data_IF_600889335446
#
_entry.id   IF_600889335446
#
_cell.length_a   1.000
_cell.length_b   1.000
_cell.length_c   1.000
_cell.angle_alpha   90.00
_cell.angle_beta   90.00
_cell.angle_gamma   90.00
#
_symmetry.space_group_name_H-M   'P 1'
#
loop_
_entity.id
_entity.type
_entity.pdbx_description
1 polymer ?
#
# COMPACT_ATOMS: atom_id res chain seq x y z
N UNK A 1 16.57 25.45 11.46
CA UNK A 1 15.97 23.42 10.23
C UNK A 1 14.82 24.59 9.44
N UNK A 2 14.41 25.35 8.81
CA UNK A 2 13.36 25.40 8.14
C UNK A 2 12.68 24.60 8.10
N UNK A 3 11.40 25.21 8.59
CA UNK A 3 10.24 24.01 8.61
C UNK A 3 8.59 24.33 7.62
N UNK A 4 7.82 24.66 7.14
CA UNK A 4 6.79 25.13 6.32
C UNK A 4 5.79 23.67 6.66
N UNK A 5 4.20 24.89 7.26
CA UNK A 5 3.19 24.06 7.00
C UNK A 5 1.89 24.69 6.23
N UNK A 6 1.19 23.66 5.76
CA UNK A 6 -0.29 25.03 4.47
C UNK A 6 -0.27 24.50 3.72
N UNK A 7 -1.27 24.98 2.65
CA UNK A 7 -1.72 24.29 1.00
C UNK A 7 -0.85 24.02 -0.19
N UNK A 8 -1.59 23.48 -0.74
CA UNK A 8 -1.09 23.68 -2.29
C UNK A 8 0.04 24.52 -2.65
N UNK A 9 -1.26 25.80 -2.78
CA UNK A 9 -0.67 27.68 -3.48
C UNK A 9 0.44 27.75 -2.60
N UNK A 10 0.61 27.62 -0.99
CA UNK A 10 1.72 27.92 0.22
C UNK A 10 3.06 26.91 -0.30
N UNK A 11 3.04 26.06 -0.24
CA UNK A 11 3.84 24.70 -0.48
C UNK A 11 4.45 25.13 -1.47
N UNK A 12 3.78 25.44 -2.86
CA UNK A 12 4.38 25.49 -4.32
C UNK A 12 5.47 26.51 -4.04
N UNK A 13 5.02 27.98 -3.17
CA UNK A 13 5.72 28.86 -3.27
C UNK A 13 7.04 28.70 -2.58
N UNK A 14 7.06 27.94 -1.31
CA UNK A 14 7.88 27.25 -0.01
C UNK A 14 9.13 27.23 -1.49
N UNK A 15 8.40 25.96 -2.07
CA UNK A 15 9.54 25.32 -2.66
C UNK A 15 10.61 25.89 -4.12
N UNK A 16 9.67 26.95 -4.21
CA UNK A 16 10.22 27.59 -5.47
C UNK A 16 11.29 28.74 -4.78
N UNK A 17 11.26 29.12 -3.58
CA UNK A 17 12.67 29.60 -2.86
C UNK A 17 13.32 28.82 -2.28
N UNK A 18 12.85 27.06 -1.95
CA UNK A 18 14.14 26.67 -1.89
C UNK A 18 14.79 25.69 -3.54
N UNK A 19 14.44 25.70 -4.88
CA UNK A 19 14.94 24.89 -5.55
C UNK A 19 16.58 24.28 -5.80
N UNK A 20 16.62 23.87 -6.08
CA UNK A 20 17.57 22.83 -5.78
C UNK A 20 18.15 22.11 -5.21
N UNK A 21 17.32 22.30 -3.48
CA UNK A 21 17.36 21.51 -2.26
C UNK A 21 17.05 20.63 -2.08
N UNK A 22 16.98 19.22 -1.78
CA UNK A 22 16.48 18.02 -0.76
C UNK A 22 15.32 18.65 0.23
N UNK A 23 14.69 18.33 0.62
CA UNK A 23 13.59 18.41 1.48
C UNK A 23 12.85 17.11 2.07
N UNK A 24 12.41 16.96 3.05
CA UNK A 24 11.74 16.13 3.94
C UNK A 24 10.43 16.45 4.09
N UNK A 25 9.16 15.97 3.87
CA UNK A 25 7.96 16.31 4.00
C UNK A 25 6.70 14.80 4.15
N UNK A 26 5.64 15.75 4.99
CA UNK A 26 4.84 15.30 5.49
C UNK A 26 3.43 15.41 4.79
N UNK A 27 2.89 14.22 3.86
CA UNK A 27 0.83 14.31 3.56
C UNK A 27 0.51 14.57 4.59
N UNK A 28 -0.67 15.64 5.46
CA UNK A 28 -1.63 15.32 5.92
C UNK A 28 -2.76 15.55 5.22
N UNK A 29 -3.62 14.87 6.14
CA UNK A 29 -5.40 14.47 5.83
C UNK A 29 -5.65 15.73 6.22
N UNK A 30 -6.99 16.23 5.95
CA UNK A 30 -7.34 17.68 6.34
C UNK A 30 -7.50 18.24 7.56
N UNK A 31 -8.12 17.17 8.83
CA UNK A 31 -7.73 17.02 10.00
C UNK A 31 -6.40 17.09 10.26
N UNK A 32 -5.20 17.74 10.10
CA UNK A 32 -3.46 17.31 10.31
C UNK A 32 -3.42 16.31 10.39
N UNK A 33 -3.83 14.95 10.50
CA UNK A 33 -3.49 13.80 10.33
C UNK A 33 -2.35 13.34 9.70
N UNK A 34 -1.06 12.80 9.95
CA UNK A 34 0.24 12.47 9.05
C UNK A 34 -0.43 11.38 8.46
N UNK A 35 -0.25 10.98 7.07
CA UNK A 35 -0.78 9.72 6.19
C UNK A 35 0.58 9.26 5.38
N UNK A 36 1.67 9.89 5.11
CA UNK A 36 2.95 9.30 4.56
C UNK A 36 3.92 10.60 4.92
N UNK A 37 5.40 9.68 4.78
CA UNK A 37 6.34 10.79 4.89
C UNK A 37 7.60 10.41 4.00
N UNK A 38 8.01 11.28 2.75
CA UNK A 38 8.83 10.90 1.82
C UNK A 38 9.74 12.30 2.15
N UNK A 39 10.91 11.79 1.26
CA UNK A 39 11.85 12.74 0.61
C UNK A 39 11.94 13.30 -0.62
N UNK A 40 12.30 14.45 -0.87
CA UNK A 40 11.89 15.11 -2.59
C UNK A 40 12.83 16.21 -2.70
N UNK A 41 13.02 16.29 -4.04
CA UNK A 41 13.19 17.83 -4.68
C UNK A 41 12.35 18.51 -5.41
N UNK A 42 12.39 19.47 -5.71
CA UNK A 42 11.84 20.22 -6.89
C UNK A 42 10.18 20.51 -5.84
N UNK A 43 9.48 19.41 -6.66
CA UNK A 43 7.85 19.81 -6.62
C UNK A 43 7.20 18.00 -6.37
N UNK A 44 8.79 17.57 -6.49
CA UNK A 44 7.96 15.83 -6.03
C UNK A 44 6.76 15.45 -5.30
N UNK A 45 6.96 16.57 -3.83
CA UNK A 45 5.57 16.20 -3.07
C UNK A 45 4.63 16.70 -3.82
N UNK A 46 4.18 17.52 -4.25
CA UNK A 46 2.88 18.26 -5.41
C UNK A 46 2.47 16.99 -6.79
N UNK A 47 3.56 16.31 -7.07
CA UNK A 47 3.76 15.48 -7.93
C UNK A 47 2.96 14.14 -7.79
N UNK A 48 2.65 13.69 -6.35
CA UNK A 48 1.93 12.61 -5.49
C UNK A 48 0.82 12.26 -6.06
N UNK A 49 -0.36 13.82 -5.97
CA UNK A 49 -1.37 14.15 -5.92
C UNK A 49 -1.86 13.56 -7.46
N UNK A 50 -0.82 14.13 -8.57
CA UNK A 50 -0.92 14.28 -9.59
C UNK A 50 -1.00 12.32 -10.19
N UNK A 51 0.08 12.05 -9.45
CA UNK A 51 0.15 10.48 -9.68
C UNK A 51 -1.68 9.68 -9.15
N UNK A 52 -1.77 9.98 -8.20
CA UNK A 52 -2.98 9.66 -8.14
C UNK A 52 -4.32 9.25 -8.60
N UNK A 53 -4.68 10.96 -8.76
CA UNK A 53 -5.49 11.65 -9.87
C UNK A 53 -5.22 11.24 -11.15
N UNK A 54 -4.49 10.52 -11.85
CA UNK A 54 -4.53 10.03 -13.28
C UNK A 54 -4.74 8.44 -13.24
N UNK A 55 -5.24 8.32 -12.26
CA UNK A 55 -5.61 6.92 -12.23
C UNK A 55 -5.05 5.54 -13.34
N UNK A 56 -3.53 5.73 -13.12
CA UNK A 56 -3.10 4.80 -14.27
C UNK A 56 -2.08 4.29 -12.95
N UNK A 57 -2.42 2.66 -12.75
CA UNK A 57 -2.40 1.54 -11.95
C UNK A 57 -1.35 0.80 -12.27
N UNK A 58 -0.30 1.39 -13.48
CA UNK A 58 0.64 0.90 -14.19
C UNK A 58 1.66 2.07 -13.49
N UNK A 59 2.68 1.72 -12.76
CA UNK A 59 3.31 2.28 -11.86
C UNK A 59 3.42 3.28 -10.71
N UNK A 60 2.55 3.12 -10.13
CA UNK A 60 2.10 3.97 -8.23
C UNK A 60 3.08 2.88 -7.53
N UNK A 61 4.56 3.82 -7.25
CA UNK A 61 5.49 3.11 -6.28
C UNK A 61 4.68 2.90 -4.83
N UNK A 62 3.63 3.03 -4.65
CA UNK A 62 3.00 2.93 -3.37
C UNK A 62 1.31 3.57 -3.75
N UNK A 63 0.49 2.12 -3.40
CA UNK A 63 -0.27 2.19 -3.73
C UNK A 63 -1.86 2.34 -2.64
N UNK A 64 -1.27 2.65 -1.24
CA UNK A 64 -1.82 3.12 0.02
C UNK A 64 -1.92 4.32 0.13
N UNK A 65 -0.55 4.60 -0.25
CA UNK A 65 -0.71 6.32 -0.46
C UNK A 65 -1.66 6.88 -1.30
N UNK A 66 -1.86 6.54 -2.66
CA UNK A 66 -2.91 6.74 -3.89
C UNK A 66 -4.15 6.60 -3.12
N UNK A 67 -4.46 5.75 -3.16
CA UNK A 67 -5.96 5.42 -1.79
C UNK A 67 -6.52 6.88 -1.03
N UNK A 68 -5.69 6.80 -0.28
CA UNK A 68 -5.71 7.87 0.98
C UNK A 68 -6.25 9.15 0.09
N UNK A 69 -4.89 9.37 -0.82
CA UNK A 69 -5.34 10.62 -1.85
C UNK A 69 -6.53 10.63 -2.71
N UNK A 70 -7.02 9.77 -3.31
CA UNK A 70 -8.06 9.29 -3.71
C UNK A 70 -9.41 9.70 -2.81
N UNK A 71 -9.16 9.05 -1.98
CA UNK A 71 -10.55 9.16 -0.74
C UNK A 71 -10.36 10.65 -0.51
N UNK A 72 -9.05 11.13 0.13
CA UNK A 72 -9.48 12.33 0.19
C UNK A 72 -10.22 13.61 -0.54
N UNK A 73 -9.84 13.09 -1.56
CA UNK A 73 -10.20 14.21 -2.92
C UNK A 73 -12.13 14.32 -3.00
N UNK A 74 -12.62 12.73 -3.21
CA UNK A 74 -13.57 11.91 -3.31
C UNK A 74 -14.63 12.52 -2.26
N UNK A 75 -14.01 12.74 -0.66
CA UNK A 75 -14.74 13.24 0.30
C UNK A 75 -14.42 15.01 -0.04
N UNK A 76 -14.34 15.51 -0.99
CA UNK A 76 -14.35 16.97 -1.00
C UNK A 76 -13.01 17.63 -0.31
N UNK A 77 -12.38 16.82 0.39
CA UNK A 77 -11.40 17.29 1.02
C UNK A 77 -9.91 18.01 0.19
N UNK A 78 -8.78 18.43 0.92
CA UNK A 78 -7.53 18.76 0.27
C UNK A 78 -6.21 18.34 1.03
N UNK A 79 -5.11 17.93 0.39
CA UNK A 79 -3.79 17.26 1.38
C UNK A 79 -3.69 18.47 1.98
N UNK A 80 -2.58 18.71 3.11
CA UNK A 80 -1.65 19.60 4.03
C UNK A 80 -0.60 19.34 3.70
N UNK A 81 -0.13 20.06 3.22
CA UNK A 81 1.43 19.59 3.34
C UNK A 81 2.38 20.21 4.65
N UNK A 82 3.50 19.57 5.05
CA UNK A 82 4.65 19.60 5.61
C UNK A 82 5.40 19.49 5.45
N UNK A 83 6.19 20.49 5.32
CA UNK A 83 7.84 20.44 5.01
C UNK A 83 8.73 20.50 6.36
N UNK A 84 8.78 18.82 6.78
CA UNK A 84 9.58 19.18 8.12
C UNK A 84 10.87 19.69 8.19
N UNK A 85 12.18 19.67 7.19
CA UNK A 85 13.11 20.36 6.71
C UNK A 85 14.01 20.28 5.67
N UNK A 86 14.66 21.11 5.36
CA UNK A 86 15.61 21.50 4.04
C UNK A 86 16.91 21.44 4.02
N UNK A 87 17.21 20.62 2.80
CA UNK A 87 19.12 19.84 3.40
C UNK A 87 19.52 20.47 1.92
N UNK A 88 20.84 21.17 1.60
CA UNK A 88 21.49 21.59 0.98
C UNK A 88 21.75 19.88 -0.05
N UNK A 89 22.29 20.15 -1.29
CA UNK A 89 22.95 18.90 -1.79
C UNK A 89 24.12 17.73 -1.32
N UNK A 90 24.57 18.48 -0.69
CA UNK A 90 25.95 17.80 0.39
C UNK A 90 25.45 16.89 1.42
N UNK A 91 24.09 17.31 2.20
CA UNK A 91 23.57 16.76 2.95
C UNK A 91 22.53 15.86 2.92
N UNK A 92 22.50 14.74 1.68
CA UNK A 92 21.42 14.05 1.44
C UNK A 92 21.03 13.28 2.07
N UNK A 93 22.71 12.50 2.91
CA UNK A 93 22.40 11.49 3.84
C UNK A 93 21.76 11.84 5.28
N UNK A 94 21.80 12.87 5.79
CA UNK A 94 21.09 13.78 6.73
C UNK A 94 19.41 13.89 6.17
N UNK A 95 19.34 14.39 5.04
CA UNK A 95 17.69 14.21 4.92
C UNK A 95 17.10 13.00 4.99
N UNK A 96 17.80 11.52 4.45
CA UNK A 96 17.54 10.08 4.72
C UNK A 96 17.02 9.84 5.92
N UNK A 97 18.35 9.86 6.52
CA UNK A 97 17.80 10.11 8.23
C UNK A 97 16.77 10.63 8.85
N UNK A 98 16.21 12.08 8.32
CA UNK A 98 15.14 12.81 9.26
C UNK A 98 14.29 12.05 8.43
N UNK A 99 14.09 11.67 7.04
CA UNK A 99 13.04 10.88 6.71
C UNK A 99 12.54 9.27 7.33
N UNK A 100 13.76 8.94 8.05
CA UNK A 100 13.29 7.43 8.58
C UNK A 100 12.94 7.59 9.89
N UNK A 101 13.42 8.64 10.73
CA UNK A 101 13.24 9.52 12.02
C UNK A 101 11.52 9.54 12.10
N UNK A 102 10.93 10.33 11.18
CA UNK A 102 9.78 10.84 11.14
C UNK A 102 9.05 9.48 10.98
N UNK A 103 9.52 8.25 10.20
CA UNK A 103 8.88 7.08 10.14
C UNK A 103 8.65 6.06 11.34
N UNK A 104 9.89 6.57 11.67
CA UNK A 104 9.41 5.59 12.82
C UNK A 104 8.75 6.18 14.31
N UNK A 105 8.94 7.65 14.12
CA UNK A 105 8.19 8.26 15.26
C UNK A 105 6.72 8.38 14.77
N UNK A 106 5.87 8.34 13.84
CA UNK A 106 4.23 7.90 13.14
C UNK A 106 3.84 7.16 13.27
N UNK A 107 5.23 6.11 12.81
CA UNK A 107 4.56 4.04 12.48
C UNK A 107 3.55 4.24 11.69
N UNK A 108 3.95 2.90 10.78
CA UNK A 108 3.25 2.24 10.03
C UNK A 108 2.01 1.65 10.24
N UNK A 109 0.84 1.81 9.33
CA UNK A 109 -0.28 0.96 9.62
C UNK A 109 -0.24 -0.32 10.85
N UNK A 110 0.88 -1.26 9.76
CA UNK A 110 1.08 -2.41 10.78
C UNK A 110 1.68 -2.27 11.82
N UNK A 111 2.66 -1.17 12.17
CA UNK A 111 3.10 -0.93 13.37
C UNK A 111 2.25 -0.25 14.61
N UNK A 112 0.76 -0.03 14.09
CA UNK A 112 -0.15 0.97 14.78
C UNK A 112 0.24 2.33 14.63
N UNK A 113 0.45 2.93 13.53
CA UNK A 113 1.12 4.16 13.56
C UNK A 113 -0.25 4.49 12.62
N UNK A 114 0.14 5.94 11.95
CA UNK A 114 -0.78 6.18 11.04
C UNK A 114 -0.63 6.53 9.27
N UNK A 115 1.19 6.02 9.26
CA UNK A 115 1.52 6.18 7.79
C UNK A 115 1.30 4.81 6.89
N UNK A 116 1.19 5.61 5.70
CA UNK A 116 1.07 4.09 4.63
C UNK A 116 2.02 4.16 3.98
N UNK A 117 3.39 4.50 4.66
CA UNK A 117 4.98 4.28 3.78
C UNK A 117 4.93 2.37 4.16
N UNK A 118 5.42 1.69 2.66
CA UNK A 118 5.86 0.76 3.15
C UNK A 118 7.27 0.30 3.77
N UNK A 119 7.99 0.76 3.31
CA UNK A 119 8.97 0.84 4.48
C UNK A 119 9.76 1.87 5.01
N UNK A 120 10.29 1.79 6.08
CA UNK A 120 10.89 2.21 7.42
C UNK A 120 11.91 3.85 6.93
N UNK A 121 12.11 3.74 4.92
CA UNK A 121 12.90 5.25 5.21
C UNK A 121 14.48 4.47 4.66
N UNK A 122 15.20 5.15 4.46
CA UNK A 122 16.69 4.89 3.74
C UNK A 122 16.74 4.13 2.76
N UNK A 123 16.01 4.57 1.66
CA UNK A 123 15.96 4.03 0.07
C UNK A 123 17.06 3.72 -0.43
N UNK A 124 16.95 3.12 -1.66
CA UNK A 124 18.40 2.64 -2.73
C UNK A 124 19.81 2.89 -2.23
N UNK A 125 20.48 3.08 -0.80
CA UNK A 125 21.34 3.59 -0.87
C UNK A 125 21.65 2.10 0.27
N UNK A 126 21.66 1.01 -0.42
CA UNK A 126 22.04 -0.32 0.20
C UNK A 126 22.19 -1.52 -1.00
N UNK A 127 23.46 -1.05 -1.61
CA UNK A 127 23.99 -1.72 -2.59
C UNK A 127 25.24 -2.65 -1.56
N UNK A 128 25.85 -1.74 -0.49
CA UNK A 128 26.81 -2.55 0.71
C UNK A 128 26.32 -1.82 2.13
N UNK A 129 25.25 -1.93 2.55
CA UNK A 129 25.42 -1.05 4.49
C UNK A 129 25.18 -2.64 4.79
N UNK A 130 26.00 -2.93 6.00
CA UNK A 130 25.82 -4.21 6.82
C UNK A 130 24.23 -4.47 7.82
N UNK A 131 24.12 -3.21 8.01
CA UNK A 131 22.34 -2.86 8.92
C UNK A 131 21.14 -3.26 8.03
N UNK A 132 21.03 -3.72 6.59
CA UNK A 132 20.20 -3.68 5.49
C UNK A 132 20.11 -4.84 5.51
N UNK A 133 21.48 -5.82 6.29
CA UNK A 133 21.02 -7.40 5.77
C UNK A 133 20.59 -8.13 7.30
N UNK A 134 20.38 -7.83 8.36
CA UNK A 134 19.97 -7.73 9.42
C UNK A 134 18.82 -7.59 9.20
N UNK A 135 17.86 -6.84 9.29
CA UNK A 135 16.64 -6.35 9.17
C UNK A 135 16.03 -7.57 7.87
N UNK A 136 16.47 -7.87 6.92
CA UNK A 136 15.96 -8.59 5.65
C UNK A 136 15.97 -10.09 6.02
N UNK A 137 16.35 -10.57 6.99
CA UNK A 137 16.91 -11.94 7.49
C UNK A 137 15.54 -12.19 8.87
N UNK A 138 14.96 -11.02 9.55
CA UNK A 138 14.29 -11.68 10.52
C UNK A 138 12.64 -11.11 10.60
N UNK A 139 12.15 -11.08 8.96
CA UNK A 139 10.88 -11.61 8.82
C UNK A 139 10.39 -12.93 8.16
N UNK A 140 10.15 -13.42 9.48
CA UNK A 140 9.11 -14.92 9.21
C UNK A 140 7.84 -15.06 8.08
N UNK A 141 8.37 -15.00 6.91
CA UNK A 141 7.53 -14.89 6.07
C UNK A 141 8.31 -15.15 4.54
N UNK A 142 9.74 -15.80 4.75
CA UNK A 142 10.66 -15.83 3.66
C UNK A 142 10.55 -14.33 2.76
N UNK A 143 11.72 -13.61 2.70
CA UNK A 143 12.75 -12.74 1.56
C UNK A 143 13.96 -14.08 0.67
N UNK A 144 12.85 -14.82 -0.11
CA UNK A 144 13.99 -16.10 -0.44
C UNK A 144 14.82 -14.57 -1.14
N UNK A 145 16.21 -14.95 -0.53
CA UNK A 145 16.88 -14.22 -1.98
C UNK A 145 16.88 -14.51 -3.33
N UNK A 146 16.51 -15.56 -3.42
CA UNK A 146 16.69 -16.16 -4.52
C UNK A 146 15.44 -16.27 -5.37
N UNK A 147 14.28 -15.11 -4.96
CA UNK A 147 12.94 -14.86 -5.39
C UNK A 147 12.40 -13.44 -4.84
N UNK A 148 12.69 -12.34 -6.14
CA UNK A 148 12.78 -11.11 -6.00
C UNK A 148 11.33 -10.84 -6.41
N UNK A 149 10.55 -11.74 -7.17
CA UNK A 149 9.17 -11.33 -6.68
C UNK A 149 7.86 -11.46 -5.98
N UNK A 150 8.64 -12.25 -5.23
CA UNK A 150 8.16 -12.98 -4.32
C UNK A 150 8.28 -11.98 -2.80
N UNK A 151 9.55 -11.70 -3.11
CA UNK A 151 9.77 -10.49 -1.98
C UNK A 151 8.73 -9.29 -1.94
N UNK A 152 8.53 -8.63 -3.13
CA UNK A 152 8.37 -7.78 -3.33
C UNK A 152 6.33 -8.19 -2.40
N UNK A 153 5.99 -8.80 -3.58
CA UNK A 153 4.45 -8.91 -2.66
C UNK A 153 4.01 -9.17 -1.53
N UNK A 154 5.40 -10.16 -0.95
CA UNK A 154 5.37 -10.27 0.65
C UNK A 154 4.89 -8.82 1.46
N UNK A 155 6.42 -8.00 0.49
CA UNK A 155 6.23 -6.36 1.37
C UNK A 155 5.14 -5.80 1.38
N UNK A 156 4.58 -5.65 -0.23
CA UNK A 156 3.42 -5.42 -0.37
C UNK A 156 1.93 -5.62 0.78
N UNK A 157 2.12 -7.24 1.11
CA UNK A 157 1.42 -7.63 2.02
C UNK A 157 1.41 -7.81 3.43
N UNK A 158 2.69 -7.57 3.81
CA UNK A 158 2.85 -6.77 5.00
C UNK A 158 2.35 -5.18 5.50
N UNK A 159 2.18 -4.77 4.55
CA UNK A 159 1.15 -3.47 4.24
C UNK A 159 -0.05 -3.57 5.07
N UNK A 160 -0.75 -4.62 5.18
CA UNK A 160 -1.70 -4.67 5.58
C UNK A 160 -1.90 -5.36 6.77
N UNK A 161 -0.79 -6.07 6.95
CA UNK A 161 -0.70 -7.03 8.45
C UNK A 161 0.00 -8.01 7.85
N UNK A 162 0.22 -8.59 9.45
CA UNK A 162 1.12 -10.22 9.19
C UNK A 162 0.57 -11.80 8.93
N UNK A 163 0.80 -12.06 8.05
CA UNK A 163 0.10 -13.77 7.61
C UNK A 163 1.11 -15.09 8.14
N UNK A 164 0.64 -15.98 8.51
CA UNK A 164 1.66 -17.02 8.99
C UNK A 164 2.07 -18.03 6.88
N UNK A 165 1.15 -17.46 6.00
CA UNK A 165 1.22 -18.15 4.65
C UNK A 165 0.53 -17.10 3.47
N UNK A 166 1.56 -16.62 2.84
CA UNK A 166 1.31 -15.48 1.78
C UNK A 166 0.08 -15.69 0.75
N UNK A 167 -1.23 -15.10 0.85
CA UNK A 167 -2.06 -15.42 0.10
C UNK A 167 -2.66 -15.16 -1.33
N UNK A 168 -1.04 -14.53 -1.59
CA UNK A 168 -0.76 -13.55 -2.83
C UNK A 168 0.38 -14.80 -3.61
N UNK A 169 0.63 -14.57 -5.09
CA UNK A 169 1.78 -15.33 -5.72
C UNK A 169 2.10 -14.57 -7.18
N UNK A 170 3.27 -14.39 -7.33
CA UNK A 170 3.53 -14.04 -8.72
C UNK A 170 3.27 -15.20 -10.24
N UNK A 171 2.28 -14.75 -10.76
CA UNK A 171 1.66 -15.07 -12.33
C UNK A 171 2.74 -16.64 -12.48
N UNK A 172 4.01 -15.91 -12.80
CA UNK A 172 5.24 -16.60 -13.31
C UNK A 172 5.54 -17.84 -12.38
N UNK A 173 4.86 -17.80 -11.31
CA UNK A 173 5.88 -19.03 -10.20
C UNK A 173 4.28 -20.08 -9.99
N UNK A 174 3.34 -19.73 -10.97
CA UNK A 174 2.00 -20.70 -10.85
C UNK A 174 2.26 -21.63 -12.51
N UNK A 175 2.54 -22.79 -12.27
CA UNK A 175 2.59 -23.92 -13.26
C UNK A 175 1.31 -24.25 -14.11
N UNK A 176 0.18 -23.54 -13.25
CA UNK A 176 -1.31 -24.17 -13.27
C UNK A 176 -2.09 -23.44 -12.44
N UNK A 177 -3.01 -22.70 -13.39
CA UNK A 177 -3.98 -21.79 -12.58
C UNK A 177 -5.14 -22.41 -12.24
N UNK A 178 -5.54 -22.80 -11.28
CA UNK A 178 -7.17 -23.40 -11.81
C UNK A 178 -8.24 -22.61 -11.45
N UNK A 179 -9.53 -22.92 -11.78
CA UNK A 179 -10.99 -22.75 -11.64
C UNK A 179 -11.17 -22.57 -9.80
N UNK A 180 -11.54 -21.37 -9.54
CA UNK A 180 -11.76 -21.31 -8.12
C UNK A 180 -12.67 -22.18 -7.31
N UNK A 181 -12.85 -22.80 -6.83
CA UNK A 181 -13.74 -23.92 -6.13
C UNK A 181 -14.22 -23.70 -4.85
N UNK A 182 -14.98 -23.52 -4.07
CA UNK A 182 -15.40 -23.40 -2.10
C UNK A 182 -14.45 -24.28 -2.56
N UNK A 183 -13.76 -24.55 -0.77
CA UNK A 183 -13.00 -25.24 0.05
C UNK A 183 -14.55 -26.43 0.21
N UNK A 184 -13.95 -27.99 0.42
CA UNK A 184 -14.64 -29.07 0.60
C UNK A 184 -15.05 -28.95 2.08
N UNK A 185 -13.95 -28.34 3.06
CA UNK A 185 -14.44 -28.47 4.16
C UNK A 185 -15.00 -26.93 4.90
N UNK A 186 -16.06 -26.96 6.16
CA UNK A 186 -16.02 -25.27 6.24
C UNK A 186 -14.88 -24.94 6.82
N UNK A 187 -15.19 -23.02 6.22
CA UNK A 187 -14.30 -22.53 6.60
C UNK A 187 -15.19 -20.96 7.35
N UNK A 188 -13.90 -20.53 8.70
CA UNK A 188 -14.30 -18.86 8.71
C UNK A 188 -13.43 -17.65 8.04
N UNK A 189 -14.51 -16.84 8.25
CA UNK A 189 -13.91 -15.60 7.60
C UNK A 189 -12.22 -14.94 8.38
N UNK A 190 -11.32 -15.12 7.72
CA UNK A 190 -9.67 -14.66 8.71
C UNK A 190 -9.05 -13.67 7.77
N UNK A 191 -8.26 -12.45 8.80
CA UNK A 191 -7.45 -11.81 7.93
C UNK A 191 -6.81 -11.72 6.74
N UNK A 192 -6.46 -13.01 6.52
CA UNK A 192 -5.82 -13.72 5.08
C UNK A 192 -6.39 -13.65 4.52
N UNK A 193 -7.49 -13.58 4.23
CA UNK A 193 -8.75 -14.07 3.31
C UNK A 193 -9.25 -12.44 3.03
N UNK A 194 -9.20 -12.12 4.46
CA UNK A 194 -9.69 -10.08 3.24
C UNK A 194 -8.19 -9.97 2.97
N UNK A 195 -7.02 -9.72 3.44
CA UNK A 195 -5.97 -9.26 2.91
C UNK A 195 -5.76 -9.74 1.43
N UNK A 196 -6.07 -10.81 1.06
CA UNK A 196 -6.04 -11.14 -0.36
C UNK A 196 -7.00 -10.26 -0.94
N UNK A 197 -8.03 -10.23 -0.67
CA UNK A 197 -8.85 -9.56 -1.68
C UNK A 197 -8.43 -7.84 -1.35
N UNK A 198 -8.24 -7.25 -0.24
CA UNK A 198 -7.58 -6.19 -0.13
C UNK A 198 -6.69 -5.57 -0.60
N UNK A 199 -5.21 -6.64 -0.86
CA UNK A 199 -4.03 -6.31 -2.28
C UNK A 199 -4.78 -6.32 -3.15
N UNK A 200 -5.77 -7.10 -3.70
CA UNK A 200 -6.42 -6.68 -5.26
C UNK A 200 -6.90 -5.43 -5.20
N UNK A 201 -7.94 -5.02 -4.48
CA UNK A 201 -8.50 -3.99 -4.19
C UNK A 201 -7.28 -2.62 -4.38
N UNK A 202 -6.92 -3.05 -3.52
CA UNK A 202 -5.65 -1.43 -3.08
C UNK A 202 -4.76 -1.48 -4.84
N UNK A 203 -4.39 -2.62 -5.55
CA UNK A 203 -3.92 -2.59 -6.74
C UNK A 203 -4.84 -1.94 -7.63
N UNK A 204 -5.83 -2.43 -7.63
CA UNK A 204 -6.58 -1.64 -8.77
C UNK A 204 -7.08 -0.08 -8.40
N UNK A 205 -7.48 0.10 -7.39
CA UNK A 205 -7.73 1.90 -6.68
C UNK A 205 -8.89 1.25 -6.50
N UNK A 206 -9.25 0.64 -5.96
CA UNK A 206 -10.81 0.08 -5.57
C UNK A 206 -11.53 0.75 -4.62
N UNK A 207 -12.44 0.74 -4.42
CA UNK A 207 -13.19 1.39 -2.96
C UNK A 207 -14.10 0.09 -2.86
N UNK A 208 -14.10 -0.68 -1.64
CA UNK A 208 -15.23 -1.53 -1.08
C UNK A 208 -16.59 -0.80 -1.23
N UNK A 209 -17.65 -1.17 -1.53
CA UNK A 209 -18.76 -0.62 -1.61
C UNK A 209 -19.47 -2.33 -2.44
N UNK A 210 -21.34 -2.19 -1.90
CA UNK A 210 -22.24 -2.89 -2.06
C UNK A 210 -22.29 -3.19 -3.88
N UNK A 211 -21.82 -4.28 -4.24
CA UNK A 211 -21.54 -5.06 -5.38
C UNK A 211 -20.12 -4.78 -6.31
N UNK A 212 -18.54 -4.56 -5.36
CA UNK A 212 -17.80 -4.07 -6.21
C UNK A 212 -17.25 -5.25 -6.27
N UNK A 213 -16.46 -5.55 -7.61
CA UNK A 213 -15.72 -6.31 -8.08
C UNK A 213 -14.54 -6.65 -8.19
N UNK A 214 -13.55 -7.05 -7.48
CA UNK A 214 -12.50 -7.45 -7.23
C UNK A 214 -11.87 -8.52 -8.00
N UNK A 215 -11.19 -7.73 -8.68
CA UNK A 215 -10.37 -9.46 -10.09
C UNK A 215 -9.50 -10.40 -9.08
N UNK A 216 -9.39 -11.45 -9.59
CA UNK A 216 -8.29 -12.25 -8.76
C UNK A 216 -6.72 -12.18 -9.03
N UNK A 217 -6.42 -11.30 -10.36
CA UNK A 217 -4.95 -11.53 -11.10
C UNK A 217 -4.95 -9.58 -10.68
N UNK A 218 -4.09 -9.11 -10.33
CA UNK A 218 -3.51 -7.69 -10.33
C UNK A 218 -1.94 -7.67 -10.60
N UNK A 219 -1.45 -6.15 -10.68
CA UNK A 219 -0.38 -5.86 -11.14
C UNK A 219 0.56 -5.02 -10.06
N UNK A 220 1.37 -5.11 -9.27
CA UNK A 220 2.53 -4.53 -8.46
C UNK A 220 4.10 -4.52 -8.69
N UNK A 221 4.30 -2.98 -8.74
CA UNK A 221 5.92 -2.58 -9.13
C UNK A 221 6.44 -4.29 -10.35
N UNK A 222 5.96 -4.15 -11.01
CA UNK A 222 5.64 -5.21 -12.30
C UNK A 222 5.74 -6.11 -12.06
N UNK A 223 5.37 -7.09 -11.04
CA UNK A 223 5.28 -8.11 -10.86
C UNK A 223 3.67 -8.21 -11.04
N UNK A 224 3.53 -9.14 -12.46
CA UNK A 224 2.16 -9.36 -12.08
C UNK A 224 1.46 -11.00 -11.23
N UNK A 225 0.44 -10.55 -10.36
CA UNK A 225 0.06 -11.51 -8.96
C UNK A 225 -1.19 -11.87 -9.19
N UNK A 226 -1.44 -13.21 -8.40
CA UNK A 226 -2.66 -13.37 -8.77
C UNK A 226 -3.33 -13.76 -7.27
N UNK A 227 -4.45 -14.29 -6.50
CA UNK A 227 -4.76 -15.05 -5.02
C UNK A 227 -4.81 -16.10 -5.71
N UNK A 228 -3.97 -16.73 -5.01
CA UNK A 228 -3.61 -18.18 -5.00
C UNK A 228 -5.20 -18.89 -4.47
N UNK A 229 -5.28 -19.94 -5.46
CA UNK A 229 -6.33 -20.94 -5.31
C UNK A 229 -6.59 -21.63 -3.80
N UNK A 230 -5.76 -21.63 -2.77
CA UNK A 230 -6.06 -22.53 -1.50
C UNK A 230 -6.71 -20.98 -0.68
N UNK A 231 -6.07 -19.88 -0.74
CA UNK A 231 -6.86 -18.63 -0.04
C UNK A 231 -8.24 -18.42 -0.99
N UNK A 232 -8.17 -18.30 -2.34
CA UNK A 232 -9.43 -18.28 -2.91
C UNK A 232 -10.78 -19.41 -2.97
N UNK A 233 -10.37 -20.16 -2.58
CA UNK A 233 -10.97 -21.21 -2.02
C UNK A 233 -11.98 -21.27 -0.77
N UNK A 234 -10.47 -20.81 -0.02
CA UNK A 234 -11.24 -20.32 1.67
C UNK A 234 -12.09 -19.23 1.72
N UNK A 235 -11.68 -18.38 1.14
CA UNK A 235 -12.86 -16.49 1.04
C UNK A 235 -13.97 -17.24 0.18
N UNK A 236 -13.90 -17.88 -0.34
CA UNK A 236 -15.55 -18.43 -1.31
C UNK A 236 -16.51 -19.34 -0.28
N UNK A 237 -15.38 -20.31 0.66
CA UNK A 237 -16.54 -20.97 1.36
C UNK A 237 -16.71 -20.39 2.69
N UNK A 238 -15.70 -19.53 3.08
CA UNK A 238 -15.85 -18.95 4.35
C UNK A 238 -17.21 -17.65 4.03
N UNK A 239 -17.66 -17.42 2.77
CA UNK A 239 -18.68 -16.25 2.56
C UNK A 239 -17.77 -15.01 2.51
N UNK A 240 -16.77 -14.53 2.49
CA UNK A 240 -16.00 -13.66 2.16
C UNK A 240 -16.27 -12.67 1.01
N UNK A 241 -16.30 -12.82 -0.15
CA UNK A 241 -17.05 -12.56 -1.58
C UNK A 241 -17.75 -13.77 -2.26
N UNK A 242 -18.65 -13.29 -3.00
CA UNK A 242 -19.05 -14.18 -3.84
C UNK A 242 -17.78 -14.56 -5.70
N UNK A 243 -17.92 -15.45 -6.13
CA UNK A 243 -16.95 -15.86 -7.22
C UNK A 243 -18.06 -15.69 -8.40
N UNK A 244 -17.03 -14.59 -9.03
CA UNK A 244 -17.81 -14.59 -10.65
C UNK A 244 -17.12 -15.56 -11.21
N UNK A 245 -16.98 -16.31 -11.89
CA UNK A 245 -16.44 -17.48 -12.83
C UNK A 245 -16.14 -16.99 -14.27
N UNK A 246 -14.97 -16.66 -14.99
CA UNK A 246 -14.17 -16.78 -16.07
C UNK A 246 -14.43 -17.92 -16.56
N UNK A 247 -14.30 -17.89 -18.09
CA UNK A 247 -13.72 -19.05 -19.05
C UNK A 247 -12.10 -19.54 -18.54
N UNK A 248 -11.25 -18.53 -18.62
CA UNK A 248 -10.22 -18.48 -17.86
C UNK A 248 -10.37 -18.10 -16.35
N UNK A 249 -9.60 -19.12 -15.38
CA UNK A 249 -9.57 -18.56 -14.25
C UNK A 249 -8.62 -17.64 -13.51
N UNK A 250 -7.72 -17.08 -14.42
CA UNK A 250 -6.85 -15.81 -14.22
C UNK A 250 -7.31 -14.48 -13.87
N UNK A 251 -8.82 -14.45 -14.95
CA UNK A 251 -10.17 -13.43 -14.88
C UNK A 251 -11.40 -13.63 -14.48
N UNK A 252 -11.05 -14.56 -13.30
CA UNK A 252 -12.27 -14.51 -12.20
C UNK A 252 -12.19 -13.31 -11.69
N UNK A 253 -13.27 -12.89 -10.98
CA UNK A 253 -13.46 -11.68 -9.94
C UNK A 253 -14.10 -11.97 -8.86
N UNK A 254 -14.34 -11.45 -7.85
CA UNK A 254 -14.70 -11.61 -6.37
C UNK A 254 -16.11 -9.99 -6.10
N UNK A 255 -17.15 -10.70 -6.34
CA UNK A 255 -18.28 -9.41 -5.53
C UNK A 255 -18.62 -9.63 -4.14
N UNK A 256 -18.52 -8.50 -4.04
CA UNK A 256 -18.98 -8.45 -2.74
C UNK A 256 -20.16 -7.44 -2.23
N UNK A 257 -21.11 -8.07 -1.11
CA UNK A 257 -21.98 -7.43 -1.14
C UNK A 257 -21.71 -6.25 0.63
N UNK A 258 -23.12 -5.48 0.64
CA UNK A 258 -22.52 -4.77 1.67
C UNK A 258 -22.34 -5.84 3.32
N UNK A 259 -22.90 -6.73 3.15
CA UNK A 259 -22.90 -8.00 4.24
C UNK A 259 -21.30 -8.45 4.12
N UNK A 260 -20.78 -8.55 3.25
CA UNK A 260 -19.52 -9.12 3.08
C UNK A 260 -18.56 -8.00 3.20
N UNK A 261 -18.39 -6.68 2.84
CA UNK A 261 -17.87 -5.60 3.06
C UNK A 261 -17.97 -5.24 4.89
N UNK A 262 -19.15 -5.86 5.74
CA UNK A 262 -18.90 -5.84 6.96
C UNK A 262 -18.22 -6.95 7.65
N UNK A 263 -18.27 -8.06 6.99
CA UNK A 263 -17.20 -9.18 7.11
C UNK A 263 -15.79 -8.56 7.31
N UNK A 264 -15.58 -7.99 6.05
CA UNK A 264 -13.82 -7.07 5.99
C UNK A 264 -13.91 -6.04 7.53
N UNK A 265 -14.66 -5.28 7.41
CA UNK A 265 -14.57 -4.10 8.54
C UNK A 265 -14.34 -4.86 10.02
N UNK A 266 -15.52 -5.85 10.58
CA UNK A 266 -14.67 -6.52 11.47
C UNK A 266 -13.53 -7.21 11.45
N UNK A 267 -12.88 -7.84 10.36
CA UNK A 267 -11.59 -8.88 10.51
C UNK A 267 -10.37 -7.40 10.75
N UNK A 268 -10.79 -6.59 10.01
CA UNK A 268 -9.42 -5.23 9.87
C UNK A 268 -9.66 -4.37 10.68
N UNK A 269 -11.09 -3.81 11.37
CA UNK A 269 -11.32 -2.69 11.52
C UNK A 269 -11.90 -1.39 10.39
N UNK A 270 -12.89 -1.04 10.61
CA UNK A 270 -13.87 -0.16 10.02
C UNK A 270 -12.43 1.35 9.48
N UNK A 271 -12.36 1.78 10.87
CA UNK A 271 -11.44 2.86 10.88
C UNK A 271 -10.02 2.78 9.81
N UNK A 272 -9.31 1.35 9.94
CA UNK A 272 -8.65 1.43 9.38
C UNK A 272 -8.51 1.16 7.78
N UNK A 273 -9.56 0.61 7.40
CA UNK A 273 -10.18 0.36 5.99
C UNK A 273 -10.39 1.80 5.71
N UNK A 274 -11.02 2.70 6.35
CA UNK A 274 -11.15 3.91 5.74
C UNK A 274 -9.80 4.99 5.88
N UNK A 275 -9.08 4.97 7.09
CA UNK A 275 -7.58 5.62 6.63
C UNK A 275 -7.23 5.35 5.44
N UNK A 276 -7.25 3.90 4.98
CA UNK A 276 -6.04 3.64 4.24
C UNK A 276 -7.03 3.96 2.70
N UNK A 277 -8.11 4.57 2.89
CA UNK A 277 -8.93 4.79 1.29
C UNK A 277 -9.80 3.84 0.75
N UNK A 278 -10.16 2.59 1.36
CA UNK A 278 -10.72 1.25 1.32
C UNK A 278 -12.30 1.84 1.04
N UNK A 279 -12.89 2.81 2.06
CA UNK A 279 -14.11 2.87 2.61
C UNK A 279 -14.25 4.59 1.75
#
# INVERSE_FOLDING_TARGET
MTSFYGDRHSVQSFLKQHGGKFYVYVLCRPDDTPFYVGKGTNRRVLDHEMEALRNHPIGEANPFKSNIIRKIYRDGGAIRYKIDSVFDAADQLKCLEREASLIAEYKRFHEGGTLSNLAGGLGNLSGVAPFSLERHAATLAGSPEDNPDRAVLNEFLLGFGHVGSVPIKPLTQISRILHTRPHNNPRKPTPRTAYALLASAVAHGLALSDGVRIPRRFSYKSVEAIIENGVASDLVKAGVAELIPSQNPIDELFEMSSEQVAILKCLVGEQVLQDRGLL
#
